data_IF_171473672390
#
_entry.id   IF_171473672390
#
_cell.length_a   1.000
_cell.length_b   1.000
_cell.length_c   1.000
_cell.angle_alpha   90.00
_cell.angle_beta   90.00
_cell.angle_gamma   90.00
#
_symmetry.space_group_name_H-M   'P 1'
#
loop_
_entity.id
_entity.type
_entity.pdbx_description
1 polymer ?
#
# COMPACT_ATOMS: atom_id res chain seq x y z
N UNK A 1 11.08 -6.83 4.17
CA UNK A 1 11.23 -5.72 2.83
C UNK A 1 11.27 -4.64 3.34
N UNK A 2 10.08 -4.28 3.88
CA UNK A 2 9.77 -2.46 3.82
C UNK A 2 10.58 -1.88 5.33
N UNK A 3 10.74 -2.60 5.68
CA UNK A 3 11.79 -1.42 7.06
C UNK A 3 13.10 -1.78 6.42
N UNK A 4 13.65 -1.95 6.04
CA UNK A 4 15.21 -2.73 5.51
C UNK A 4 15.27 -1.29 4.17
N UNK A 5 14.00 -1.15 3.08
CA UNK A 5 14.50 -0.09 2.34
C UNK A 5 14.07 1.36 3.50
N UNK A 6 13.46 1.67 4.15
CA UNK A 6 12.82 2.74 4.77
C UNK A 6 14.17 3.00 5.21
N UNK A 7 14.94 2.62 6.11
CA UNK A 7 16.00 3.13 6.94
C UNK A 7 17.34 4.27 6.33
N UNK A 8 17.62 4.30 5.03
CA UNK A 8 18.71 4.83 4.49
C UNK A 8 17.33 6.60 4.02
N UNK A 9 16.37 6.48 4.14
CA UNK A 9 15.43 7.56 3.68
C UNK A 9 15.14 8.50 4.65
N UNK A 10 14.96 7.93 5.38
CA UNK A 10 14.65 8.71 7.21
C UNK A 10 16.04 9.56 7.08
N UNK A 11 17.11 9.47 6.80
CA UNK A 11 18.74 9.66 7.07
C UNK A 11 18.46 11.31 5.78
N UNK A 12 17.66 11.07 4.55
CA UNK A 12 17.92 12.32 3.84
C UNK A 12 17.60 13.23 4.14
N UNK A 13 16.79 13.61 4.81
CA UNK A 13 15.54 14.50 5.29
C UNK A 13 16.15 15.54 6.90
N UNK A 14 17.38 15.07 7.34
CA UNK A 14 17.48 15.81 8.53
C UNK A 14 18.99 16.31 8.32
N UNK A 15 18.99 18.01 8.92
CA UNK A 15 20.06 18.24 8.96
C UNK A 15 20.58 18.16 10.27
N UNK A 16 21.87 17.92 10.72
CA UNK A 16 22.53 18.24 11.34
C UNK A 16 22.62 17.66 13.19
N UNK A 17 22.58 16.41 12.58
CA UNK A 17 23.68 15.43 13.53
C UNK A 17 23.84 14.13 13.11
N UNK A 18 25.85 13.90 12.87
CA UNK A 18 25.68 12.92 12.21
C UNK A 18 25.54 12.08 13.21
N UNK A 19 24.53 11.35 13.11
CA UNK A 19 24.33 9.78 13.63
C UNK A 19 24.86 9.01 12.47
N UNK A 20 25.64 8.55 12.77
CA UNK A 20 26.50 7.69 11.94
C UNK A 20 25.42 6.46 11.58
N UNK A 21 25.50 6.25 10.10
CA UNK A 21 24.69 5.05 9.63
C UNK A 21 24.45 4.12 10.39
N UNK A 22 25.82 3.58 11.03
CA UNK A 22 26.05 2.50 12.10
C UNK A 22 24.95 2.80 13.14
N UNK A 23 24.66 3.51 13.49
CA UNK A 23 23.76 3.06 14.71
C UNK A 23 22.53 2.68 14.28
N UNK A 24 22.14 2.56 13.21
CA UNK A 24 21.07 2.18 12.71
C UNK A 24 21.04 0.48 12.02
N UNK A 25 22.43 -0.15 11.87
CA UNK A 25 22.88 -1.13 11.34
C UNK A 25 22.70 -2.42 12.14
N UNK A 26 22.99 -2.05 13.30
CA UNK A 26 22.79 -3.35 14.38
C UNK A 26 21.64 -3.53 14.61
N UNK A 27 20.08 -2.59 15.19
CA UNK A 27 19.01 -2.41 15.65
C UNK A 27 18.37 -3.35 14.06
N UNK A 28 18.60 -3.38 12.87
CA UNK A 28 18.06 -3.10 11.82
C UNK A 28 18.28 -4.75 11.64
N UNK A 29 19.93 -5.00 11.88
CA UNK A 29 20.49 -6.54 11.62
C UNK A 29 19.79 -7.30 12.74
N UNK A 30 19.66 -6.94 13.73
CA UNK A 30 19.00 -7.73 14.89
C UNK A 30 17.35 -7.85 14.30
N UNK A 31 16.97 -6.75 13.95
CA UNK A 31 15.24 -7.15 13.81
C UNK A 31 15.11 -7.63 12.40
N UNK A 32 16.06 -7.78 11.35
CA UNK A 32 16.15 -8.63 9.92
C UNK A 32 16.42 -10.27 10.37
N UNK A 33 17.00 -10.13 11.16
CA UNK A 33 17.74 -11.69 11.98
C UNK A 33 16.20 -12.29 12.94
N UNK A 34 15.57 -11.72 13.62
CA UNK A 34 15.15 -12.28 14.57
C UNK A 34 14.03 -12.37 13.73
N UNK A 35 13.02 -11.96 12.79
CA UNK A 35 12.27 -11.99 10.99
C UNK A 35 12.71 -13.23 10.34
N UNK A 36 13.98 -13.08 9.99
CA UNK A 36 14.51 -14.86 9.80
C UNK A 36 13.88 -15.66 10.50
N UNK A 37 14.34 -15.88 11.57
CA UNK A 37 14.32 -17.06 12.92
C UNK A 37 13.15 -17.63 13.03
N UNK A 38 12.15 -16.07 12.99
CA UNK A 38 10.79 -16.37 13.34
C UNK A 38 9.95 -16.85 12.14
N UNK A 39 10.60 -16.70 10.79
CA UNK A 39 9.45 -16.90 9.38
C UNK A 39 10.29 -18.14 9.60
N UNK A 40 11.74 -18.99 9.61
CA UNK A 40 12.38 -20.30 9.42
C UNK A 40 11.02 -21.38 10.51
N UNK A 41 11.22 -20.70 11.53
CA UNK A 41 10.32 -21.63 12.72
C UNK A 41 9.19 -21.86 12.08
N UNK A 42 8.75 -20.96 11.55
CA UNK A 42 6.72 -21.27 10.93
C UNK A 42 6.98 -22.02 10.07
N UNK A 43 7.80 -22.00 9.20
CA UNK A 43 8.25 -22.44 7.76
C UNK A 43 8.67 -23.91 8.25
N UNK A 44 9.23 -24.33 9.00
CA UNK A 44 10.02 -25.59 9.09
C UNK A 44 9.40 -26.17 9.95
N UNK A 45 7.81 -25.83 10.72
CA UNK A 45 7.16 -26.66 11.81
C UNK A 45 8.22 -26.39 13.29
N UNK A 46 8.29 -25.66 13.46
CA UNK A 46 9.64 -25.92 14.80
C UNK A 46 10.69 -26.52 14.37
N UNK A 47 11.09 -26.36 13.24
CA UNK A 47 12.32 -27.22 12.72
C UNK A 47 12.84 -28.64 12.71
N UNK A 48 10.78 -29.07 13.02
CA UNK A 48 11.03 -30.50 12.15
C UNK A 48 10.94 -30.75 10.96
N UNK A 49 10.61 -29.92 10.05
CA UNK A 49 10.62 -30.19 8.70
C UNK A 49 11.63 -28.96 8.25
N UNK A 50 13.10 -29.05 7.87
CA UNK A 50 13.54 -28.04 7.35
C UNK A 50 13.75 -27.83 5.94
N UNK A 51 12.99 -28.73 5.19
CA UNK A 51 13.02 -28.10 3.68
C UNK A 51 11.59 -27.58 3.37
N UNK A 52 11.16 -27.25 4.95
CA UNK A 52 9.98 -26.30 4.35
C UNK A 52 10.63 -24.80 4.38
N UNK A 53 11.37 -24.53 5.04
CA UNK A 53 12.25 -22.68 4.35
C UNK A 53 12.69 -22.78 2.87
N UNK A 54 13.25 -24.22 1.99
CA UNK A 54 13.46 -24.26 1.09
C UNK A 54 12.42 -23.80 0.00
N UNK A 55 11.37 -24.89 0.71
CA UNK A 55 9.54 -24.69 -0.14
C UNK A 55 9.35 -23.58 -0.11
N UNK A 56 9.21 -22.43 0.88
CA UNK A 56 8.79 -21.19 1.59
C UNK A 56 9.14 -20.50 0.27
N UNK A 57 10.81 -20.03 -0.18
CA UNK A 57 11.31 -19.36 -1.04
C UNK A 57 11.30 -20.01 -2.64
N UNK A 58 10.94 -21.44 -2.74
CA UNK A 58 10.66 -22.00 -3.59
C UNK A 58 9.51 -22.03 -4.72
N UNK A 59 8.38 -21.85 -3.59
CA UNK A 59 6.93 -21.08 -4.07
C UNK A 59 7.15 -19.81 -4.22
N UNK A 60 7.86 -18.66 -4.14
CA UNK A 60 8.25 -17.51 -5.11
C UNK A 60 8.06 -17.89 -6.04
N UNK A 61 9.12 -18.82 -6.72
CA UNK A 61 9.92 -18.81 -8.48
C UNK A 61 9.48 -19.53 -8.88
N UNK A 62 8.59 -20.73 -8.67
CA UNK A 62 7.87 -21.86 -9.10
C UNK A 62 6.52 -21.82 -8.85
N UNK A 63 6.06 -21.00 -8.52
CA UNK A 63 4.29 -20.57 -8.75
C UNK A 63 3.88 -20.99 -10.00
N UNK A 64 3.14 -21.99 -10.35
CA UNK A 64 2.36 -22.08 -11.07
C UNK A 64 1.08 -21.82 -10.93
N UNK A 65 0.77 -20.82 -11.68
CA UNK A 65 -0.35 -19.77 -11.75
C UNK A 65 -1.74 -21.42 -11.91
N UNK A 66 -3.29 -20.95 -11.26
CA UNK A 66 -4.23 -21.45 -11.36
C UNK A 66 -4.98 -20.73 -12.84
N UNK A 67 -5.64 -21.46 -13.64
CA UNK A 67 -6.16 -21.06 -14.69
C UNK A 67 -6.77 -19.73 -14.55
N UNK A 68 -6.98 -18.77 -14.95
CA UNK A 68 -7.72 -17.87 -14.62
C UNK A 68 -6.97 -16.51 -13.51
N UNK A 69 -6.42 -17.30 -13.14
CA UNK A 69 -5.35 -15.80 -11.68
C UNK A 69 -4.55 -15.47 -12.82
N UNK A 70 -3.92 -16.29 -14.21
CA UNK A 70 -3.18 -14.84 -14.74
C UNK A 70 -3.74 -13.80 -15.27
N UNK A 71 -2.83 -12.63 -14.83
CA UNK A 71 -3.75 -11.48 -15.32
C UNK A 71 -2.77 -10.37 -15.61
N UNK A 72 -3.17 -9.38 -16.52
CA UNK A 72 -1.85 -8.06 -16.78
C UNK A 72 -1.33 -7.49 -15.82
N UNK A 73 -0.01 -7.16 -16.41
CA UNK A 73 0.55 -6.30 -14.90
C UNK A 73 0.25 -5.02 -14.72
N UNK A 74 -0.76 -4.52 -15.50
CA UNK A 74 -1.84 -3.78 -15.18
C UNK A 74 -3.16 -3.84 -13.93
N UNK A 75 -3.07 -5.15 -13.96
CA UNK A 75 -4.64 -5.83 -13.19
C UNK A 75 -4.93 -4.98 -12.45
N UNK A 76 -4.09 -4.61 -11.34
CA UNK A 76 -3.92 -4.11 -9.97
C UNK A 76 -4.50 -2.19 -10.30
N UNK A 77 -3.83 -1.53 -11.14
CA UNK A 77 -3.95 -0.35 -11.70
C UNK A 77 -5.76 -0.55 -12.38
N UNK A 78 -6.16 -0.96 -13.04
CA UNK A 78 -7.32 -1.02 -13.80
C UNK A 78 -8.50 -1.88 -12.97
N UNK A 79 -7.71 -2.27 -11.73
CA UNK A 79 -9.00 -2.75 -10.35
C UNK A 79 -9.24 -1.46 -9.72
N UNK A 80 -8.17 -1.02 -9.30
CA UNK A 80 -8.23 0.44 -8.49
C UNK A 80 -8.90 1.59 -8.95
N UNK A 81 -8.33 2.00 -10.48
CA UNK A 81 -8.39 3.32 -10.57
C UNK A 81 -9.43 3.52 -11.75
N UNK A 82 -9.78 2.73 -12.43
CA UNK A 82 -10.28 2.63 -13.87
C UNK A 82 -11.96 2.29 -12.92
N UNK A 83 -12.82 3.36 -13.36
CA UNK A 83 -14.14 3.51 -13.16
C UNK A 83 -14.77 2.19 -13.51
N UNK A 84 -15.52 1.42 -13.18
CA UNK A 84 -16.37 0.50 -13.83
C UNK A 84 -17.63 0.60 -13.47
N UNK A 85 -18.66 0.30 -14.02
CA UNK A 85 -19.95 0.22 -13.90
C UNK A 85 -20.67 -1.25 -14.08
N UNK A 86 -20.73 -1.56 -13.25
CA UNK A 86 -20.98 -2.91 -12.66
C UNK A 86 -22.91 -3.00 -12.18
N UNK A 87 -23.80 -2.99 -11.91
CA UNK A 87 -25.21 -3.49 -11.15
C UNK A 87 -25.86 -2.24 -11.21
N UNK A 88 -25.49 -1.26 -12.20
CA UNK A 88 -26.06 0.04 -11.67
C UNK A 88 -25.58 1.17 -11.03
N UNK A 89 -23.99 0.79 -10.36
CA UNK A 89 -23.51 2.19 -10.00
C UNK A 89 -22.26 1.48 -10.75
N UNK A 90 -21.14 2.73 -10.59
CA UNK A 90 -19.54 3.17 -10.66
C UNK A 90 -19.18 2.71 -9.49
N UNK A 91 -18.18 1.77 -9.52
CA UNK A 91 -17.32 1.61 -9.24
C UNK A 91 -15.67 2.03 -9.11
N UNK A 92 -15.48 2.71 -8.05
CA UNK A 92 -13.63 3.23 -8.18
C UNK A 92 -13.16 3.74 -6.75
N UNK A 93 -12.06 3.13 -6.68
CA UNK A 93 -11.22 4.03 -5.67
C UNK A 93 -10.23 5.14 -6.45
N UNK A 94 -10.44 5.43 -7.31
CA UNK A 94 -9.83 6.85 -8.27
C UNK A 94 -10.01 8.18 -7.05
N UNK A 95 -11.14 8.17 -6.27
CA UNK A 95 -10.71 9.49 -4.89
C UNK A 95 -9.90 9.34 -4.11
N UNK A 96 -9.43 8.15 -3.46
CA UNK A 96 -8.71 7.97 -2.32
C UNK A 96 -7.27 8.30 -2.92
N UNK A 97 -7.28 7.38 -4.16
CA UNK A 97 -6.07 7.54 -4.67
C UNK A 97 -5.33 9.07 -5.13
N UNK A 98 -6.34 9.78 -5.60
CA UNK A 98 -6.29 11.22 -5.89
C UNK A 98 -5.99 12.25 -4.66
N UNK A 99 -6.47 12.00 -3.66
CA UNK A 99 -5.89 12.82 -2.39
C UNK A 99 -4.74 12.20 -1.77
N UNK A 100 -4.55 10.92 -2.09
CA UNK A 100 -3.02 10.29 -2.14
C UNK A 100 -2.02 10.78 -2.89
N UNK A 101 -1.89 11.29 -4.39
CA UNK A 101 -1.22 12.11 -4.58
C UNK A 101 -1.03 13.58 -4.53
N UNK A 102 -1.88 13.89 -4.33
CA UNK A 102 -2.47 15.32 -4.18
C UNK A 102 -1.31 15.61 -2.87
N UNK A 103 -1.46 14.36 -2.09
CA UNK A 103 -0.43 14.73 -0.30
C UNK A 103 1.10 14.59 -0.79
N UNK A 104 1.58 13.32 -2.42
CA UNK A 104 2.52 13.49 -2.86
C UNK A 104 3.34 15.11 -3.50
N UNK A 105 2.28 14.94 -3.90
CA UNK A 105 3.34 16.19 -4.88
C UNK A 105 2.66 17.49 -3.96
N UNK A 106 2.11 17.55 -3.52
CA UNK A 106 2.29 18.94 -1.74
C UNK A 106 3.28 18.25 -0.44
N UNK A 107 3.68 17.22 -0.98
CA UNK A 107 4.63 16.92 0.24
C UNK A 107 5.68 17.77 0.61
N UNK A 108 6.95 18.60 -0.40
CA UNK A 108 7.72 19.45 -0.57
C UNK A 108 7.04 21.12 0.48
N UNK A 109 6.11 20.89 0.60
CA UNK A 109 5.15 22.12 1.68
C UNK A 109 4.58 21.61 3.20
N UNK A 110 5.44 20.18 3.21
CA UNK A 110 5.09 19.26 4.88
C UNK A 110 6.53 18.90 5.14
N UNK A 111 7.53 19.98 5.39
CA UNK A 111 8.26 19.64 5.84
C UNK A 111 8.56 18.63 7.27
N UNK A 112 7.93 18.39 8.12
CA UNK A 112 7.61 17.63 9.35
C UNK A 112 6.89 16.33 8.94
N UNK A 113 6.46 16.46 7.48
CA UNK A 113 5.84 15.08 7.15
C UNK A 113 6.50 14.55 5.88
N UNK A 114 6.84 15.41 5.43
CA UNK A 114 7.57 15.26 4.10
C UNK A 114 8.22 13.87 4.16
N UNK A 115 9.42 13.10 5.15
CA UNK A 115 9.92 11.53 5.03
C UNK A 115 9.14 10.71 5.08
N UNK A 116 8.06 11.00 6.46
CA UNK A 116 7.09 10.12 6.32
C UNK A 116 6.15 9.37 5.05
N UNK A 117 5.72 10.85 4.49
CA UNK A 117 4.87 10.28 3.04
C UNK A 117 5.54 10.07 1.86
N UNK A 118 7.17 10.37 1.70
CA UNK A 118 7.94 9.37 0.68
C UNK A 118 7.94 8.24 1.44
N UNK A 119 8.24 8.11 2.20
CA UNK A 119 8.62 6.62 3.00
C UNK A 119 7.36 5.44 2.51
N UNK A 120 6.01 6.10 3.06
CA UNK A 120 4.64 5.50 2.85
C UNK A 120 4.61 5.31 1.19
N UNK A 121 4.87 6.09 0.49
CA UNK A 121 5.03 6.65 -0.81
C UNK A 121 5.58 5.25 -1.58
N UNK A 122 6.84 4.88 -1.52
CA UNK A 122 7.63 4.73 -1.68
C UNK A 122 7.62 2.93 -1.48
N UNK A 123 7.14 2.50 -0.41
CA UNK A 123 6.72 1.20 0.65
C UNK A 123 5.73 1.09 -0.42
N UNK A 124 4.32 1.84 -0.53
CA UNK A 124 3.38 1.63 -1.52
C UNK A 124 3.56 1.28 -3.12
N UNK A 125 4.19 1.53 -3.72
CA UNK A 125 4.83 1.56 -5.11
C UNK A 125 5.71 0.38 -5.23
N UNK A 126 6.82 -0.17 -4.42
CA UNK A 126 7.53 -0.77 -4.20
C UNK A 126 6.79 -2.17 -4.25
N UNK A 127 5.62 -2.34 -3.23
CA UNK A 127 4.64 -3.48 -2.94
C UNK A 127 3.65 -3.97 -4.03
N UNK A 128 3.67 -2.82 -5.05
CA UNK A 128 2.75 -2.58 -5.78
C UNK A 128 3.18 -3.23 -7.04
N UNK A 129 4.57 -2.98 -7.55
CA UNK A 129 5.36 -3.50 -8.13
C UNK A 129 5.80 -4.92 -8.01
N UNK A 130 6.10 -5.18 -6.75
CA UNK A 130 5.93 -6.67 -6.57
C UNK A 130 4.71 -7.76 -6.94
N UNK A 131 3.88 -7.25 -6.60
CA UNK A 131 2.25 -8.21 -6.87
C UNK A 131 1.95 -8.22 -8.32
N UNK A 132 2.34 -7.12 -8.75
CA UNK A 132 2.06 -6.92 -9.96
C UNK A 132 3.09 -7.65 -11.00
N UNK A 133 4.85 -7.85 -9.74
CA UNK A 133 5.17 -8.95 -11.39
C UNK A 133 4.97 -10.52 -10.93
N UNK A 134 4.43 -10.52 -9.63
CA UNK A 134 4.03 -12.04 -9.66
C UNK A 134 2.35 -12.32 -10.52
N UNK A 135 2.69 -13.49 -11.04
CA UNK A 135 1.84 -14.17 -12.07
C UNK A 135 0.82 -14.38 -11.29
N UNK A 136 0.21 -15.16 -10.08
CA UNK A 136 -0.90 -15.72 -9.45
C UNK A 136 -1.37 -13.80 -8.79
N UNK A 137 -2.52 -13.52 -9.48
CA UNK A 137 -2.95 -12.20 -9.08
C UNK A 137 -4.66 -12.28 -8.22
N UNK A 138 -4.68 -11.68 -7.05
CA UNK A 138 -5.79 -11.73 -6.26
C UNK A 138 -6.29 -9.78 -5.87
N UNK A 139 -7.39 -10.11 -5.72
CA UNK A 139 -7.59 -8.50 -5.12
C UNK A 139 -7.11 -8.45 -4.05
N UNK A 140 -7.44 -9.30 -2.90
CA UNK A 140 -6.40 -9.28 -1.34
C UNK A 140 -5.39 -9.21 -1.57
N UNK A 141 -4.26 -9.11 -2.18
CA UNK A 141 -2.83 -9.05 -2.36
C UNK A 141 -2.84 -7.61 -2.39
N UNK A 142 -3.81 -6.63 -3.00
CA UNK A 142 -3.91 -5.30 -2.61
C UNK A 142 -4.08 -3.81 -1.49
N UNK A 143 -4.85 -5.39 -0.26
CA UNK A 143 -5.19 -4.96 0.89
C UNK A 143 -3.68 -3.79 1.66
N UNK A 144 -2.88 -4.80 1.12
CA UNK A 144 -1.10 -4.05 2.59
C UNK A 144 -1.68 -2.78 1.85
N UNK A 145 -0.68 -2.60 0.13
CA UNK A 145 -0.36 -1.11 -0.82
C UNK A 145 -1.79 -0.30 -0.30
N UNK A 146 -3.14 -0.68 -0.24
CA UNK A 146 -4.14 0.11 -0.43
C UNK A 146 -4.32 0.36 1.26
N UNK A 147 -3.82 0.12 2.08
CA UNK A 147 -3.51 0.56 3.32
C UNK A 147 -2.26 2.06 3.27
N UNK A 148 -1.41 1.80 3.11
CA UNK A 148 -0.53 3.18 2.68
C UNK A 148 -1.43 4.06 2.21
N UNK A 149 -1.56 4.09 0.62
CA UNK A 149 -2.58 4.93 -0.34
C UNK A 149 -3.67 5.37 0.90
N UNK A 150 -4.16 4.98 1.86
CA UNK A 150 -5.37 5.70 2.43
C UNK A 150 -4.78 6.16 3.84
N UNK A 151 -3.04 5.99 4.20
CA UNK A 151 -2.25 6.69 4.84
C UNK A 151 -2.17 8.03 4.37
N UNK A 152 -1.53 7.77 3.14
CA UNK A 152 -1.11 9.52 2.03
C UNK A 152 -2.19 9.97 1.53
N UNK A 153 -3.79 9.91 1.62
CA UNK A 153 -5.23 10.49 1.49
C UNK A 153 -5.05 10.59 2.81
N UNK A 154 -4.85 10.55 3.90
CA UNK A 154 -5.08 11.11 5.17
C UNK A 154 -4.45 12.60 5.48
N UNK A 155 -3.12 11.98 5.05
CA UNK A 155 -2.54 13.24 5.12
C UNK A 155 -2.60 14.71 4.14
N UNK A 156 -3.69 14.40 3.28
CA UNK A 156 -3.98 15.51 2.87
C UNK A 156 -4.59 16.44 3.61
N UNK A 157 -5.07 15.88 4.89
CA UNK A 157 -5.62 17.01 5.68
C UNK A 157 -4.47 18.40 6.23
N UNK A 158 -3.34 17.60 6.27
CA UNK A 158 -2.35 18.49 6.69
C UNK A 158 -1.91 19.56 5.23
N UNK A 159 -2.22 18.90 4.21
CA UNK A 159 -2.15 19.86 2.92
C UNK A 159 -3.09 20.95 2.63
N UNK A 160 -4.33 20.67 3.15
CA UNK A 160 -5.58 21.77 3.71
C UNK A 160 -5.45 22.88 4.41
N UNK A 161 -4.91 21.89 5.62
CA UNK A 161 -3.82 23.12 6.47
C UNK A 161 -3.53 24.23 6.31
N UNK A 162 -3.03 24.16 5.21
CA UNK A 162 -1.26 25.12 4.83
C UNK A 162 -2.19 25.76 3.73
N UNK A 163 -3.04 25.48 3.39
CA UNK A 163 -3.93 25.95 1.63
C UNK A 163 -4.47 27.19 1.93
N UNK A 164 -5.08 28.27 0.53
CA UNK A 164 -5.80 29.11 0.79
C UNK A 164 -7.08 28.74 1.21
N UNK A 165 -8.12 29.29 1.61
CA UNK A 165 -9.58 28.99 2.15
C UNK A 165 -10.31 28.36 1.07
N UNK A 166 -10.10 29.29 -0.38
CA UNK A 166 -10.72 28.61 -1.42
C UNK A 166 -10.45 26.83 -1.48
N UNK A 167 -9.38 26.69 -1.55
CA UNK A 167 -8.69 25.34 -1.53
C UNK A 167 -8.88 24.11 -0.60
N UNK A 168 -8.95 24.63 0.73
CA UNK A 168 -9.59 24.23 1.72
C UNK A 168 -11.30 23.48 1.46
N UNK A 169 -12.30 24.90 1.18
CA UNK A 169 -13.27 24.50 1.25
C UNK A 169 -13.62 23.13 -0.46
N UNK A 170 -12.97 23.74 -1.81
CA UNK A 170 -12.75 22.59 -2.63
C UNK A 170 -12.15 21.20 -2.14
N UNK A 171 -11.05 21.10 -1.66
CA UNK A 171 -11.05 20.01 -1.28
C UNK A 171 -11.61 19.44 -0.30
N UNK A 172 -12.08 20.35 0.99
CA UNK A 172 -13.19 19.59 1.98
C UNK A 172 -14.34 18.92 1.45
N UNK A 173 -15.25 19.92 0.45
CA UNK A 173 -16.20 19.32 -0.55
C UNK A 173 -15.70 18.17 -1.04
N UNK A 174 -14.35 17.98 -1.47
CA UNK A 174 -14.23 16.85 -2.45
C UNK A 174 -13.65 15.45 -1.86
N UNK A 175 -13.30 15.95 -0.18
CA UNK A 175 -13.10 14.56 0.94
C UNK A 175 -14.56 13.82 1.01
N UNK A 176 -15.49 15.28 1.23
CA UNK A 176 -16.94 14.58 1.97
C UNK A 176 -17.50 14.04 0.80
N UNK A 177 -17.88 14.08 -0.54
CA UNK A 177 -18.21 13.70 -1.50
C UNK A 177 -17.85 12.12 -1.59
N UNK A 178 -16.67 12.54 -1.68
CA UNK A 178 -15.71 10.96 -1.27
C UNK A 178 -16.24 9.91 -0.77
N UNK A 179 -15.82 10.53 0.91
CA UNK A 179 -17.00 9.90 1.84
C UNK A 179 -17.90 9.04 2.30
N UNK A 180 -18.72 9.77 1.16
CA UNK A 180 -19.93 9.79 0.83
C UNK A 180 -20.07 8.69 0.10
N UNK A 181 -19.62 9.02 -0.81
CA UNK A 181 -19.63 7.84 -2.21
C UNK A 181 -19.32 6.14 -1.62
N UNK A 182 -17.71 6.28 -1.38
CA UNK A 182 -17.15 5.41 -0.62
C UNK A 182 -18.25 4.39 0.28
N UNK A 183 -19.08 5.17 1.06
CA UNK A 183 -20.01 4.50 1.69
C UNK A 183 -21.11 3.79 1.03
N UNK A 184 -21.69 4.64 0.47
CA UNK A 184 -22.56 4.14 -0.60
C UNK A 184 -22.43 2.98 -1.31
N UNK A 185 -20.64 2.54 -1.94
CA UNK A 185 -20.13 1.59 -2.39
C UNK A 185 -20.26 0.82 -1.37
N UNK A 186 -19.71 0.88 -0.14
CA UNK A 186 -19.72 -0.08 0.92
C UNK A 186 -21.19 -0.88 1.36
N UNK A 187 -22.12 0.10 1.31
CA UNK A 187 -22.94 -0.72 1.74
C UNK A 187 -23.77 -1.05 0.48
N UNK A 188 -23.88 -0.76 -0.57
CA UNK A 188 -24.52 -2.14 -1.42
C UNK A 188 -23.54 -3.10 -2.11
N UNK A 189 -22.47 -3.04 -1.77
CA UNK A 189 -21.42 -4.24 -1.50
C UNK A 189 -21.86 -5.16 -0.83
N UNK A 190 -22.29 -4.94 0.42
CA UNK A 190 -22.57 -5.51 1.81
C UNK A 190 -23.43 -6.29 1.46
N UNK A 191 -24.69 -5.13 1.42
CA UNK A 191 -26.35 -5.46 1.92
C UNK A 191 -26.93 -5.51 0.18
N UNK A 192 -26.76 -5.27 -0.80
CA UNK A 192 -27.61 -5.21 -2.20
C UNK A 192 -26.49 -6.58 -2.51
N UNK A 193 -25.61 -6.34 -2.92
CA UNK A 193 -24.62 -7.69 -4.03
C UNK A 193 -23.47 -8.19 -3.28
N UNK A 194 -23.52 -8.60 -2.12
CA UNK A 194 -23.37 -9.60 -1.09
C UNK A 194 -22.72 -10.99 -1.96
N UNK A 195 -23.45 -11.51 -2.61
CA UNK A 195 -23.08 -12.72 -3.16
C UNK A 195 -23.10 -12.44 -4.78
N UNK A 196 -22.78 -11.72 -5.57
CA UNK A 196 -22.71 -11.02 -6.86
C UNK A 196 -21.20 -11.61 -7.43
N UNK A 197 -21.13 -12.68 -7.74
CA UNK A 197 -19.54 -12.89 -8.33
C UNK A 197 -19.22 -11.95 -9.28
N UNK A 198 -19.78 -10.79 -10.07
CA UNK A 198 -19.14 -10.01 -10.88
C UNK A 198 -18.69 -8.51 -10.02
N UNK A 199 -18.41 -8.69 -8.44
CA UNK A 199 -18.10 -8.03 -7.79
C UNK A 199 -16.36 -8.59 -7.80
N UNK A 200 -15.61 -7.10 -7.86
CA UNK A 200 -14.44 -7.70 -7.81
C UNK A 200 -14.00 -8.29 -6.19
#
# INVERSE_FOLDING_TARGET
IGLVTCIPLIHLGRDSEKRKFTNYLIPTGIASLSALLVSAFFYSNGFRYPDGITDAFRTFLVYETTPGHDKPLTYYMSLLLLPKHLLGQWWTEGAVFLLALLTCVFAVRLPKLRNAIVLIALASIIQVGIYSSIDYKTPWLMLLPWVHVCLLAGFCLSVIRQSHRIAQICIGCFILVALVYQTQQSVAANEHFENDARLP
#
